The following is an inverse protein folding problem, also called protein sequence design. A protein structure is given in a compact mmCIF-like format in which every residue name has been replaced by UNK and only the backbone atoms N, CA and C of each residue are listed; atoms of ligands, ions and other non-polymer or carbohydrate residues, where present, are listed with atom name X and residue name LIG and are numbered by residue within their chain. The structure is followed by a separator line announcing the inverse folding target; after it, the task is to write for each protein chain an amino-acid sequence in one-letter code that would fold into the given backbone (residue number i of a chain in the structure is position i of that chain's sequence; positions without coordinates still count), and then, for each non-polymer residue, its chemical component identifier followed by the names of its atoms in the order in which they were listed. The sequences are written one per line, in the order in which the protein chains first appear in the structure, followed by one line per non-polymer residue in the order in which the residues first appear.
data_IF_979758538305
#
_entry.id   IF_979758538305
#
_cell.length_a   1.000
_cell.length_b   1.000
_cell.length_c   1.000
_cell.angle_alpha   90.00
_cell.angle_beta   90.00
_cell.angle_gamma   90.00
#
_symmetry.space_group_name_H-M   'P 1'
#
loop_
_entity.id
_entity.type
_entity.pdbx_description
1 polymer ?
#
# COMPACT_ATOMS: atom_id res chain seq x y z
N UNK A 1 -3.25 -18.85 21.62
CA UNK A 1 -4.29 -20.31 22.30
C UNK A 1 -5.20 -19.68 21.33
N UNK A 2 -6.04 -20.66 20.76
CA UNK A 2 -7.52 -20.74 19.99
C UNK A 2 -8.52 -20.41 21.40
N UNK A 3 -9.45 -19.63 21.17
CA UNK A 3 -10.79 -19.05 21.64
C UNK A 3 -11.48 -20.92 22.14
N UNK A 4 -11.03 -21.81 20.87
CA UNK A 4 -12.24 -23.04 20.99
C UNK A 4 -10.52 -23.97 21.91
N UNK A 5 -9.45 -24.12 22.09
CA UNK A 5 -8.58 -24.50 22.61
C UNK A 5 -8.74 -23.91 24.46
N UNK A 6 -9.24 -22.59 24.59
CA UNK A 6 -9.11 -21.93 25.95
C UNK A 6 -10.76 -22.38 26.04
N UNK A 7 -11.58 -22.61 25.49
CA UNK A 7 -13.03 -23.05 25.77
C UNK A 7 -12.79 -24.48 26.63
N UNK A 8 -12.27 -25.25 26.00
CA UNK A 8 -11.99 -26.77 25.97
C UNK A 8 -11.34 -27.13 27.14
N UNK A 9 -10.03 -25.80 27.41
CA UNK A 9 -9.40 -26.36 28.97
C UNK A 9 -9.77 -25.51 30.09
N UNK A 10 -10.69 -24.94 29.65
CA UNK A 10 -12.11 -24.13 30.73
C UNK A 10 -13.07 -25.26 31.17
N UNK A 11 -13.71 -25.75 30.07
CA UNK A 11 -14.49 -26.99 30.28
C UNK A 11 -13.97 -28.17 31.00
N UNK A 12 -12.81 -28.07 31.65
CA UNK A 12 -12.68 -29.38 32.15
C UNK A 12 -11.82 -30.29 31.71
N UNK A 13 -11.57 -30.29 30.44
CA UNK A 13 -11.15 -31.12 29.02
C UNK A 13 -9.42 -30.76 29.10
N UNK A 14 -8.83 -31.97 30.04
CA UNK A 14 -7.86 -32.18 29.90
C UNK A 14 -7.26 -33.47 29.68
N UNK A 15 -5.88 -33.48 28.59
CA UNK A 15 -6.00 -35.13 27.89
C UNK A 15 -5.43 -36.16 29.32
N UNK A 16 -6.17 -37.24 29.49
CA UNK A 16 -6.13 -37.61 30.40
C UNK A 16 -6.70 -38.12 31.52
N UNK A 17 -8.12 -36.94 31.67
CA UNK A 17 -8.84 -36.74 32.88
C UNK A 17 -10.13 -37.88 32.57
N UNK A 18 -11.31 -38.22 33.86
CA UNK A 18 -12.23 -38.77 33.88
C UNK A 18 -12.98 -38.66 32.51
N UNK A 19 -13.48 -39.26 31.78
CA UNK A 19 -14.45 -38.72 30.67
C UNK A 19 -16.37 -38.64 31.35
N UNK A 20 -16.42 -39.33 32.46
CA UNK A 20 -17.44 -39.26 33.26
C UNK A 20 -17.81 -37.71 33.97
N UNK A 21 -16.57 -37.03 34.41
CA UNK A 21 -16.76 -35.70 34.66
C UNK A 21 -16.91 -34.68 33.81
N UNK A 22 -16.48 -35.10 32.04
CA UNK A 22 -16.95 -34.06 31.70
C UNK A 22 -18.40 -34.50 30.81
N UNK A 23 -18.88 -35.07 31.52
CA UNK A 23 -20.80 -35.36 30.50
C UNK A 23 -21.83 -34.86 31.68
N UNK A 24 -21.12 -34.63 32.74
CA UNK A 24 -22.33 -33.44 33.78
C UNK A 24 -22.32 -31.64 33.61
N UNK A 25 -23.61 -31.65 33.08
CA UNK A 25 -24.00 -30.21 33.47
C UNK A 25 -23.74 -29.29 32.15
N UNK A 26 -23.58 -28.09 32.43
CA UNK A 26 -23.12 -27.09 31.72
C UNK A 26 -21.91 -27.24 31.00
N UNK A 27 -21.15 -28.01 31.15
CA UNK A 27 -19.70 -28.20 30.66
C UNK A 27 -19.54 -28.90 29.56
N UNK A 28 -20.23 -29.48 28.85
CA UNK A 28 -20.50 -30.82 27.91
C UNK A 28 -20.85 -29.51 26.40
N UNK A 29 -22.17 -28.52 26.39
CA UNK A 29 -22.01 -28.28 25.53
C UNK A 29 -20.93 -26.81 25.35
N UNK A 30 -20.13 -26.37 26.10
CA UNK A 30 -18.95 -25.41 25.75
C UNK A 30 -17.89 -26.72 25.55
N UNK A 31 -17.29 -27.61 25.83
CA UNK A 31 -16.57 -28.24 25.04
C UNK A 31 -16.79 -28.40 24.02
N UNK A 32 -18.44 -29.41 23.37
CA UNK A 32 -18.46 -29.75 22.21
C UNK A 32 -18.41 -28.41 21.16
N UNK A 33 -19.02 -26.79 21.76
CA UNK A 33 -18.50 -25.71 20.82
C UNK A 33 -16.69 -25.97 20.63
N UNK A 34 -16.03 -25.63 21.74
CA UNK A 34 -14.67 -25.82 21.66
C UNK A 34 -14.31 -26.46 20.68
N UNK A 35 -14.29 -27.68 20.65
CA UNK A 35 -14.36 -28.46 19.48
C UNK A 35 -14.35 -28.43 18.47
N UNK A 36 -15.97 -27.81 18.15
CA UNK A 36 -16.39 -27.69 16.64
C UNK A 36 -15.75 -26.26 16.22
N UNK A 37 -15.28 -25.26 17.18
CA UNK A 37 -14.05 -24.21 16.82
C UNK A 37 -12.56 -24.73 16.36
N UNK A 38 -12.23 -25.36 17.34
CA UNK A 38 -10.83 -26.06 16.88
C UNK A 38 -11.29 -26.83 15.48
N UNK A 39 -12.08 -27.54 15.17
CA UNK A 39 -11.89 -28.38 13.65
C UNK A 39 -12.29 -27.22 12.80
N UNK A 40 -13.64 -26.57 12.76
CA UNK A 40 -13.85 -25.79 11.98
C UNK A 40 -12.98 -24.02 11.39
N UNK A 41 -12.37 -23.90 12.25
CA UNK A 41 -11.98 -22.56 12.15
C UNK A 41 -10.71 -22.99 11.12
N UNK A 42 -9.74 -24.10 11.41
CA UNK A 42 -8.38 -24.50 10.41
C UNK A 42 -8.96 -25.07 9.69
N UNK A 43 -10.18 -25.95 9.38
CA UNK A 43 -10.75 -25.96 8.17
C UNK A 43 -11.37 -24.88 6.90
N UNK A 44 -12.23 -24.28 7.57
CA UNK A 44 -12.68 -23.13 6.83
C UNK A 44 -11.50 -22.00 6.53
N UNK A 45 -10.65 -21.46 7.16
CA UNK A 45 -9.22 -21.27 6.79
C UNK A 45 -8.63 -21.74 5.66
N UNK A 46 -8.52 -22.68 6.29
CA UNK A 46 -7.62 -24.02 5.08
C UNK A 46 -8.47 -24.49 3.49
N UNK A 47 -10.03 -24.46 2.99
CA UNK A 47 -10.54 -24.19 2.39
C UNK A 47 -10.70 -22.73 1.35
N UNK A 48 -11.06 -21.54 2.42
CA UNK A 48 -10.66 -20.46 1.96
C UNK A 48 -8.95 -20.06 1.67
N UNK A 49 -8.35 -20.51 1.93
CA UNK A 49 -6.94 -20.10 1.62
C UNK A 49 -6.83 -20.61 0.28
N UNK A 50 -7.60 -21.92 0.09
CA UNK A 50 -7.14 -22.79 -1.51
C UNK A 50 -7.79 -21.82 -2.17
N UNK A 51 -9.19 -21.81 -2.00
CA UNK A 51 -9.55 -20.83 -3.10
C UNK A 51 -9.94 -19.64 -3.21
N UNK A 52 -8.91 -18.95 -2.47
CA UNK A 52 -8.91 -17.62 -2.91
C UNK A 52 -7.75 -16.70 -3.47
N UNK A 53 -7.00 -17.53 -4.27
CA UNK A 53 -6.21 -16.87 -5.27
C UNK A 53 -7.18 -17.66 -6.92
N UNK A 54 -8.14 -18.23 -6.77
CA UNK A 54 -9.20 -18.55 -7.99
C UNK A 54 -9.84 -17.59 -7.94
N UNK A 55 -10.78 -16.93 -7.00
CA UNK A 55 -11.37 -16.46 -6.55
C UNK A 55 -11.06 -14.79 -6.55
N UNK A 56 -9.79 -14.70 -6.31
CA UNK A 56 -9.22 -13.51 -7.02
C UNK A 56 -8.95 -13.16 -8.35
N UNK A 57 -8.54 -13.92 -8.94
CA UNK A 57 -8.52 -14.47 -10.43
C UNK A 57 -9.52 -14.23 -11.25
N UNK A 58 -10.54 -14.80 -10.69
CA UNK A 58 -12.36 -14.35 -11.35
C UNK A 58 -12.41 -12.93 -11.43
N UNK A 59 -12.29 -12.68 -10.17
CA UNK A 59 -12.66 -10.80 -9.34
C UNK A 59 -12.00 -10.32 -10.62
N UNK A 60 -10.43 -10.33 -10.92
CA UNK A 60 -9.66 -9.66 -11.94
C UNK A 60 -9.93 -9.87 -13.46
N UNK A 61 -10.77 -11.08 -13.56
CA UNK A 61 -11.01 -11.64 -14.85
C UNK A 61 -12.66 -10.69 -14.95
N UNK A 62 -12.94 -10.64 -14.31
CA UNK A 62 -14.52 -9.52 -14.18
C UNK A 62 -14.26 -8.10 -14.09
N UNK A 63 -13.33 -7.47 -13.87
CA UNK A 63 -12.88 -6.74 -14.40
C UNK A 63 -12.17 -5.84 -15.50
N UNK A 64 -11.68 -6.79 -16.46
CA UNK A 64 -10.97 -6.84 -17.53
C UNK A 64 -12.24 -6.46 -19.07
N UNK A 65 -12.38 -5.30 -19.36
CA UNK A 65 -13.28 -5.39 -20.56
C UNK A 65 -12.52 -5.72 -21.72
N UNK A 66 -12.18 -7.11 -22.51
CA UNK A 66 -11.91 -7.01 -23.57
C UNK A 66 -12.99 -6.82 -24.88
N UNK A 67 -11.54 -5.83 -25.37
CA UNK A 67 -12.12 -5.09 -26.87
C UNK A 67 -11.38 -5.58 -27.85
N UNK A 68 -12.08 -5.73 -29.04
CA UNK A 68 -10.91 -5.89 -30.89
C UNK A 68 -10.06 -4.19 -31.07
N UNK A 69 -10.91 -2.93 -30.28
CA UNK A 69 -10.23 -2.33 -31.17
C UNK A 69 -8.58 -2.20 -30.26
N UNK A 70 -7.81 -1.29 -31.35
CA UNK A 70 -6.72 -1.29 -30.51
C UNK A 70 -6.95 -0.49 -29.08
N UNK A 71 -5.23 -0.95 -28.52
CA UNK A 71 -5.15 -0.39 -26.67
C UNK A 71 -5.08 0.45 -27.30
N UNK A 72 -3.91 1.23 -28.24
CA UNK A 72 -3.82 2.98 -28.22
C UNK A 72 -4.73 3.16 -29.46
N UNK A 73 -5.57 4.35 -29.96
CA UNK A 73 -5.84 4.76 -31.26
C UNK A 73 -4.55 5.96 -32.00
N UNK A 74 -3.97 5.96 -30.94
CA UNK A 74 -2.96 7.01 -31.56
C UNK A 74 -1.33 6.50 -31.27
N UNK A 75 -0.51 6.51 -32.05
CA UNK A 75 1.11 6.25 -31.17
C UNK A 75 1.48 7.11 -30.30
N UNK A 76 2.05 5.89 -29.18
CA UNK A 76 2.25 6.35 -27.28
C UNK A 76 3.62 7.88 -27.73
N UNK A 77 3.20 9.25 -27.18
CA UNK A 77 4.12 10.08 -27.74
C UNK A 77 5.33 9.74 -27.40
N UNK A 78 7.01 10.38 -27.75
CA UNK A 78 8.04 9.63 -27.39
C UNK A 78 8.08 10.26 -25.89
N UNK A 79 8.07 11.20 -25.09
CA UNK A 79 7.58 12.24 -24.07
C UNK A 79 6.59 11.42 -22.87
N UNK A 80 6.34 10.39 -23.39
CA UNK A 80 5.60 9.23 -22.69
C UNK A 80 6.51 7.93 -22.77
N UNK A 81 7.08 7.72 -23.27
CA UNK A 81 8.43 6.43 -22.93
C UNK A 81 9.05 6.63 -22.11
N UNK A 82 9.02 5.42 -21.10
CA UNK A 82 10.12 5.11 -19.84
C UNK A 82 11.21 4.67 -20.74
N UNK A 83 12.59 5.67 -20.80
CA UNK A 83 13.63 5.25 -21.12
C UNK A 83 14.48 4.93 -19.83
N UNK A 84 14.39 5.81 -18.90
CA UNK A 84 15.06 5.74 -17.34
C UNK A 84 14.43 4.51 -16.32
N UNK A 85 14.95 4.27 -15.84
CA UNK A 85 14.97 3.10 -14.73
C UNK A 85 14.97 4.03 -13.42
N UNK A 86 14.35 3.21 -12.58
CA UNK A 86 14.00 3.94 -10.77
C UNK A 86 15.32 3.69 -10.53
N UNK A 87 16.51 3.04 -10.33
CA UNK A 87 17.85 2.53 -10.23
C UNK A 87 18.45 3.62 -10.83
N UNK A 88 18.54 4.30 -11.86
CA UNK A 88 19.27 5.09 -12.50
C UNK A 88 19.14 6.49 -11.93
N UNK A 89 17.58 6.72 -11.41
CA UNK A 89 16.99 7.98 -11.59
C UNK A 89 17.21 8.41 -10.16
N UNK A 90 17.35 6.94 -8.95
CA UNK A 90 17.97 7.37 -7.63
C UNK A 90 19.47 7.72 -7.85
N UNK A 91 20.09 7.17 -8.60
CA UNK A 91 21.91 7.61 -9.15
C UNK A 91 22.02 9.00 -9.35
N UNK A 92 20.52 9.54 -10.32
CA UNK A 92 21.03 10.88 -10.49
C UNK A 92 20.79 11.42 -9.53
N UNK A 93 19.59 11.71 -8.73
CA UNK A 93 18.67 12.48 -7.81
C UNK A 93 20.53 11.98 -6.61
N UNK A 94 20.84 11.40 -6.35
CA UNK A 94 21.90 10.90 -5.11
C UNK A 94 23.16 12.05 -5.93
N UNK A 95 23.71 12.15 -6.89
CA UNK A 95 24.69 12.86 -7.46
C UNK A 95 24.03 14.63 -6.99
N UNK A 96 22.67 14.76 -6.83
CA UNK A 96 22.03 15.93 -6.89
C UNK A 96 21.34 16.50 -5.21
N UNK A 97 22.23 15.78 -4.71
CA UNK A 97 21.45 15.84 -3.13
C UNK A 97 22.39 17.18 -2.17
N UNK A 98 22.83 17.95 -2.98
CA UNK A 98 23.62 18.57 -2.14
C UNK A 98 22.91 20.08 -1.94
N UNK A 99 22.18 20.04 -2.40
CA UNK A 99 20.69 21.37 -2.44
C UNK A 99 19.81 21.45 -0.84
N UNK A 100 20.11 19.53 0.03
CA UNK A 100 18.67 19.28 0.60
C UNK A 100 19.71 19.78 1.80
N UNK A 101 21.44 18.96 1.77
CA UNK A 101 22.29 19.21 2.69
C UNK A 101 23.15 18.27 2.90
N UNK A 102 23.81 17.83 4.23
CA UNK A 102 24.96 16.80 4.12
C UNK A 102 24.26 15.36 4.78
N UNK A 103 23.01 15.16 5.63
CA UNK A 103 22.58 14.33 6.53
C UNK A 103 21.42 13.68 5.44
N UNK A 104 21.36 13.66 4.23
CA UNK A 104 20.29 13.01 3.92
C UNK A 104 20.22 12.49 3.06
N UNK A 105 18.93 11.55 2.40
CA UNK A 105 19.63 10.29 1.38
C UNK A 105 18.27 10.12 0.47
N UNK A 106 18.32 9.52 -0.69
CA UNK A 106 16.80 9.19 -1.76
C UNK A 106 16.33 7.98 -1.05
N UNK A 107 15.35 8.06 -0.47
CA UNK A 107 14.34 6.82 0.37
C UNK A 107 13.75 6.00 -0.85
N UNK A 108 13.22 6.86 -2.01
CA UNK A 108 12.12 6.14 -2.67
C UNK A 108 12.40 6.87 -3.98
N UNK A 109 11.87 6.43 -5.25
CA UNK A 109 11.90 6.62 -6.47
C UNK A 109 10.50 6.26 -7.20
N UNK A 110 9.88 7.09 -7.48
CA UNK A 110 8.31 7.16 -8.44
C UNK A 110 8.05 7.49 -9.38
N UNK A 111 7.47 6.57 -10.35
CA UNK A 111 6.82 7.22 -11.85
C UNK A 111 5.86 8.04 -11.55
N UNK A 112 5.49 9.27 -12.07
CA UNK A 112 4.48 10.03 -12.30
C UNK A 112 4.65 10.83 -13.49
N UNK A 113 3.34 11.63 -13.91
CA UNK A 113 3.00 12.69 -15.05
C UNK A 113 3.62 13.86 -14.21
N UNK A 114 4.14 14.70 -15.05
CA UNK A 114 4.30 16.42 -14.56
C UNK A 114 4.46 17.07 -15.71
N UNK A 115 3.34 18.11 -16.23
CA UNK A 115 2.84 18.67 -17.39
C UNK A 115 2.90 18.05 -18.66
N UNK A 116 2.84 16.46 -18.72
CA UNK A 116 2.32 16.01 -19.69
C UNK A 116 3.65 14.99 -20.17
N UNK A 117 4.60 14.94 -19.70
CA UNK A 117 5.88 14.03 -19.42
C UNK A 117 5.85 13.59 -18.65
N UNK A 118 6.16 11.76 -18.73
CA UNK A 118 6.60 11.07 -17.72
C UNK A 118 8.04 11.04 -17.17
N UNK A 119 7.95 11.18 -15.66
CA UNK A 119 9.10 11.49 -14.76
C UNK A 119 9.37 10.79 -13.51
N UNK A 120 10.41 10.53 -13.08
CA UNK A 120 10.40 10.26 -12.02
C UNK A 120 10.70 11.04 -10.58
N UNK A 121 10.46 11.32 -9.37
CA UNK A 121 10.22 11.87 -8.44
C UNK A 121 10.34 11.08 -7.49
N UNK A 122 11.93 11.33 -7.10
CA UNK A 122 12.74 10.80 -6.21
C UNK A 122 12.58 11.19 -4.80
N UNK A 123 12.17 10.92 -3.84
CA UNK A 123 12.09 11.15 -2.48
C UNK A 123 12.95 11.83 -1.10
N UNK A 124 12.99 12.81 -0.75
CA UNK A 124 14.30 13.08 -0.16
C UNK A 124 13.69 13.19 1.56
N UNK A 125 14.77 12.52 1.79
CA UNK A 125 14.62 12.47 3.87
C UNK A 125 16.16 12.63 4.41
N UNK A 126 15.80 12.64 5.42
CA UNK A 126 16.87 13.28 6.37
C UNK A 126 17.28 11.68 6.82
N UNK A 127 19.36 11.44 6.83
CA UNK A 127 19.43 10.14 7.79
C UNK A 127 18.82 10.69 8.91
N UNK A 128 18.76 11.75 9.96
CA UNK A 128 18.56 11.53 11.11
C UNK A 128 16.65 11.47 11.19
N UNK A 129 16.21 10.65 10.90
CA UNK A 129 14.45 10.21 11.09
C UNK A 129 14.25 10.88 12.20
N UNK A 130 14.58 10.89 13.33
CA UNK A 130 14.41 10.64 14.49
C UNK A 130 14.18 12.24 14.93
N UNK A 131 15.03 13.24 14.26
CA UNK A 131 15.11 14.77 14.74
C UNK A 131 14.37 15.09 13.44
N UNK A 132 14.13 14.79 12.24
CA UNK A 132 13.74 15.38 11.06
C UNK A 132 12.81 14.07 10.55
N UNK A 133 11.69 14.11 10.99
CA UNK A 133 10.60 13.07 10.84
C UNK A 133 9.86 13.76 9.33
N UNK A 134 10.20 14.33 8.07
CA UNK A 134 9.48 14.89 7.49
C UNK A 134 10.32 14.46 6.21
N UNK A 135 9.66 14.41 4.79
CA UNK A 135 10.07 15.24 3.46
C UNK A 135 10.98 16.54 3.08
N UNK A 136 12.25 15.86 3.02
CA UNK A 136 13.13 17.22 3.13
C UNK A 136 12.71 17.84 1.14
N UNK A 137 12.51 17.44 0.45
CA UNK A 137 12.10 17.86 -1.02
C UNK A 137 12.31 16.10 -1.81
N UNK A 138 12.18 17.04 -2.91
CA UNK A 138 11.75 15.72 -4.31
C UNK A 138 12.97 16.55 -5.55
N UNK A 139 13.80 15.35 -6.28
CA UNK A 139 14.43 16.10 -6.79
C UNK A 139 13.54 14.77 -8.33
N UNK A 140 13.13 15.81 -9.21
CA UNK A 140 12.07 15.04 -10.58
C UNK A 140 13.47 14.83 -11.73
N UNK A 141 13.30 13.49 -12.07
CA UNK A 141 14.31 12.88 -13.01
C UNK A 141 13.36 13.09 -14.16
N UNK A 142 13.90 13.85 -15.12
CA UNK A 142 12.82 12.94 -16.63
C UNK A 142 13.28 11.39 -17.22
N UNK A 143 11.91 11.01 -17.37
CA UNK A 143 12.05 9.52 -17.48
C UNK A 143 12.40 8.83 -18.71
N UNK A 144 12.19 9.91 -19.98
CA UNK A 144 12.47 9.67 -21.65
C UNK A 144 13.66 10.67 -21.82
N UNK A 145 14.38 11.52 -20.76
CA UNK A 145 16.07 11.83 -21.09
C UNK A 145 16.89 11.14 -20.43
N UNK A 146 17.56 10.21 -20.43
CA UNK A 146 18.73 9.75 -19.65
C UNK A 146 20.08 10.52 -20.20
N UNK A 147 20.14 11.57 -20.11
CA UNK A 147 21.16 12.64 -20.78
C UNK A 147 20.93 13.85 -20.27
N UNK A 148 19.57 14.38 -19.49
CA UNK A 148 19.14 15.40 -18.66
C UNK A 148 19.80 15.01 -17.65
N UNK A 149 21.31 16.33 -17.66
CA UNK A 149 22.34 16.46 -16.66
C UNK A 149 21.48 16.97 -15.43
N UNK A 150 20.25 18.03 -15.71
CA UNK A 150 20.14 18.65 -14.51
C UNK A 150 18.61 18.59 -14.63
N UNK A 151 18.36 17.45 -13.03
CA UNK A 151 16.99 17.12 -12.52
C UNK A 151 16.74 18.16 -11.75
N UNK A 152 14.98 18.56 -11.90
CA UNK A 152 14.62 19.67 -10.78
C UNK A 152 14.09 19.17 -9.79
N UNK A 153 14.67 20.41 -8.82
CA UNK A 153 14.84 20.25 -7.70
C UNK A 153 13.17 20.85 -6.40
N UNK A 154 12.65 20.15 -5.80
CA UNK A 154 11.69 20.68 -5.31
C UNK A 154 12.20 20.76 -3.66
N UNK A 155 12.59 21.87 -2.72
CA UNK A 155 13.46 22.02 -1.61
C UNK A 155 12.01 22.72 -0.85
N UNK A 156 11.26 22.88 -1.02
CA UNK A 156 10.15 23.45 -0.19
C UNK A 156 8.90 23.02 -0.14
N UNK A 157 9.10 21.68 0.50
CA UNK A 157 7.93 20.71 0.67
C UNK A 157 7.87 20.48 2.03
N UNK A 158 6.52 20.44 2.72
CA UNK A 158 6.65 20.10 3.69
C UNK A 158 5.49 19.16 4.15
N UNK A 159 5.62 18.05 3.10
CA UNK A 159 4.81 16.75 3.04
C UNK A 159 4.98 16.25 4.72
N UNK A 160 3.88 16.16 5.05
CA UNK A 160 4.46 15.24 6.58
C UNK A 160 4.72 13.84 6.82
N UNK A 161 4.26 13.13 5.65
CA UNK A 161 4.27 11.84 5.51
C UNK A 161 4.93 10.94 4.31
N UNK A 162 6.02 10.12 4.33
CA UNK A 162 6.61 9.82 3.08
C UNK A 162 6.93 7.82 3.35
N UNK A 163 7.34 7.55 2.39
CA UNK A 163 8.28 6.67 2.24
C UNK A 163 9.44 6.83 2.73
N UNK A 164 10.30 5.88 3.72
CA UNK A 164 11.10 5.98 4.28
C UNK A 164 11.65 6.76 5.88
N UNK A 165 10.14 7.64 5.94
CA UNK A 165 10.09 8.03 6.97
C UNK A 165 10.51 6.91 8.33
N UNK A 166 9.79 7.38 9.67
CA UNK A 166 10.08 7.07 11.32
C UNK A 166 8.85 6.38 11.58
N UNK A 167 8.21 5.65 12.22
CA UNK A 167 6.74 5.13 12.76
C UNK A 167 5.51 5.71 11.99
N UNK A 168 4.59 6.45 12.42
CA UNK A 168 3.29 6.60 11.75
C UNK A 168 3.92 7.83 10.62
N UNK A 169 4.72 8.42 10.53
CA UNK A 169 4.90 9.29 9.33
C UNK A 169 5.24 8.07 8.06
N UNK A 170 6.09 6.68 8.12
CA UNK A 170 6.16 5.52 7.45
C UNK A 170 4.87 5.84 6.59
N UNK A 171 4.77 5.77 5.25
CA UNK A 171 3.13 5.28 4.71
C UNK A 171 2.99 4.35 4.97
N UNK A 172 4.07 3.20 4.91
CA UNK A 172 3.77 1.77 4.85
C UNK A 172 2.84 0.92 6.56
N UNK A 173 4.02 1.65 7.31
CA UNK A 173 3.87 1.44 8.88
C UNK A 173 2.70 2.52 9.47
N UNK A 174 2.23 3.57 8.71
CA UNK A 174 1.38 4.38 9.28
C UNK A 174 -0.26 3.59 8.82
N UNK A 175 -0.04 3.24 7.56
CA UNK A 175 -0.90 2.54 7.41
C UNK A 175 -1.65 1.11 7.95
N UNK A 176 -0.76 0.25 8.72
CA UNK A 176 -1.14 -0.48 9.15
C UNK A 176 -1.52 -0.71 10.62
N UNK A 177 -0.58 0.64 11.27
CA UNK A 177 -1.31 1.25 12.37
C UNK A 177 -2.56 1.84 12.70
N UNK A 178 -3.13 2.29 11.47
CA UNK A 178 -4.51 3.35 11.78
C UNK A 178 -5.54 1.98 11.11
N UNK A 179 -5.25 1.09 9.77
CA UNK A 179 -6.37 0.18 9.38
C UNK A 179 -5.65 -1.06 9.25
N UNK A 180 -5.64 -1.97 9.90
CA UNK A 180 -5.22 -3.46 9.86
C UNK A 180 -6.57 -3.99 8.78
N UNK A 181 -7.29 -3.59 8.28
CA UNK A 181 -8.08 -4.17 7.22
C UNK A 181 -7.91 -3.97 6.08
N UNK A 182 -7.06 -2.93 5.92
CA UNK A 182 -6.54 -2.83 4.41
C UNK A 182 -4.85 -2.80 4.23
N UNK A 183 -4.36 -3.62 3.18
CA UNK A 183 -3.15 -3.86 3.18
C UNK A 183 -2.31 -2.79 2.48
N UNK A 184 -1.32 -2.07 2.49
CA UNK A 184 -0.77 -1.46 1.60
C UNK A 184 -0.28 -1.86 0.51
N UNK A 185 -0.24 -1.37 -0.46
CA UNK A 185 -0.13 -1.46 -1.88
C UNK A 185 1.35 -0.40 -2.38
N UNK A 186 1.18 0.38 -2.83
CA UNK A 186 1.91 1.42 -3.29
C UNK A 186 1.61 3.38 -3.02
N UNK A 187 2.83 3.79 -3.20
CA UNK A 187 2.42 5.35 -2.78
C UNK A 187 3.66 5.91 -3.59
N UNK A 188 3.04 7.10 -3.75
CA UNK A 188 3.97 8.30 -4.41
C UNK A 188 3.34 9.38 -4.85
N UNK A 189 4.71 10.06 -4.94
CA UNK A 189 4.16 11.80 -5.03
C UNK A 189 3.47 12.44 -6.15
N UNK A 190 2.27 13.21 -6.30
CA UNK A 190 1.80 13.69 -7.29
C UNK A 190 1.83 14.87 -7.28
N UNK A 191 1.07 15.65 -8.41
CA UNK A 191 0.26 16.96 -8.39
C UNK A 191 -1.15 16.99 -8.99
N UNK A 192 -1.90 17.73 -7.55
CA UNK A 192 -2.95 18.21 -8.12
C UNK A 192 -3.13 19.10 -9.58
N UNK A 193 -4.62 19.21 -9.82
CA UNK A 193 -4.70 19.94 -11.11
C UNK A 193 -4.29 21.49 -10.43
N UNK A 194 -4.46 21.97 -9.51
CA UNK A 194 -3.64 22.87 -9.26
C UNK A 194 -2.58 23.71 -9.32
N UNK A 195 -1.94 22.36 -9.43
CA UNK A 195 -0.39 22.68 -8.98
C UNK A 195 0.52 22.54 -8.05
N UNK A 196 -0.41 21.84 -6.89
CA UNK A 196 -0.17 21.50 -5.72
C UNK A 196 0.47 20.21 -5.53
N UNK A 197 1.62 19.90 -4.63
CA UNK A 197 2.23 18.59 -4.35
C UNK A 197 1.76 17.48 -3.62
N UNK A 198 0.97 16.77 -3.44
CA UNK A 198 0.23 15.52 -2.52
C UNK A 198 1.50 14.36 -2.93
N UNK A 199 1.16 13.52 -1.60
CA UNK A 199 1.34 11.97 -1.57
C UNK A 199 0.21 11.05 -2.03
N UNK A 200 0.32 10.34 -2.64
CA UNK A 200 -1.04 9.52 -2.70
C UNK A 200 -0.42 8.01 -2.20
N UNK A 201 -1.10 7.36 -1.47
CA UNK A 201 -1.01 6.14 -0.88
C UNK A 201 -2.39 4.99 -1.60
N UNK A 202 -2.18 3.90 -2.46
CA UNK A 202 -3.15 3.18 -2.14
C UNK A 202 -3.25 2.16 -1.77
N UNK A 203 -4.31 1.17 -1.39
CA UNK A 203 -4.49 0.24 -0.62
C UNK A 203 -5.28 -0.89 -0.93
N UNK A 204 -5.34 -1.52 -0.81
CA UNK A 204 -6.21 -2.87 -0.87
C UNK A 204 -7.19 -3.68 0.08
N UNK A 205 -8.28 -3.43 0.51
CA UNK A 205 -8.63 -4.23 1.70
C UNK A 205 -9.01 -5.99 1.49
N UNK A 206 -8.52 -6.29 2.37
CA UNK A 206 -9.29 -7.72 2.40
C UNK A 206 -10.57 -8.39 2.91
N UNK A 207 -11.26 -8.71 1.94
CA UNK A 207 -12.72 -9.13 2.21
C UNK A 207 -12.40 -10.67 3.26
N UNK A 208 -13.27 -10.94 3.89
CA UNK A 208 -13.63 -12.17 4.69
C UNK A 208 -13.51 -13.20 3.43
N UNK A 209 -13.79 -13.07 2.43
CA UNK A 209 -13.80 -14.06 1.52
C UNK A 209 -11.83 -14.16 0.94
N UNK A 210 -11.07 -13.68 1.85
CA UNK A 210 -9.67 -13.59 1.33
C UNK A 210 -9.47 -12.78 -0.39
N UNK A 211 -10.45 -12.29 -0.93
CA UNK A 211 -10.57 -11.59 -2.24
C UNK A 211 -10.00 -9.93 -2.05
N UNK A 212 -8.92 -9.89 -2.64
CA UNK A 212 -8.21 -8.13 -2.45
C UNK A 212 -9.19 -7.27 -3.64
N UNK A 213 -9.74 -6.39 -3.05
CA UNK A 213 -10.04 -5.61 -3.35
C UNK A 213 -9.79 -4.11 -3.35
N UNK A 214 -9.39 -3.37 -4.57
CA UNK A 214 -8.80 -1.88 -4.47
C UNK A 214 -9.75 -1.33 -4.13
N UNK A 215 -9.81 -0.06 -2.75
CA UNK A 215 -10.17 1.21 -3.12
C UNK A 215 -9.81 2.12 -3.24
N UNK A 216 -10.84 3.80 -2.82
CA UNK A 216 -10.18 4.68 -2.85
C UNK A 216 -8.86 4.67 -2.41
N UNK A 217 -8.15 5.46 -2.90
CA UNK A 217 -6.95 6.05 -2.23
C UNK A 217 -7.00 7.07 -1.36
N UNK A 218 -5.78 7.06 -0.51
CA UNK A 218 -5.78 8.30 0.62
C UNK A 218 -4.58 9.22 -0.03
N UNK A 219 -4.78 10.72 0.31
CA UNK A 219 -4.25 11.86 -0.67
C UNK A 219 -3.49 12.55 0.67
N UNK A 220 -2.39 12.63 0.91
CA UNK A 220 -1.72 13.82 1.53
C UNK A 220 -1.30 14.76 1.43
N UNK A 221 -1.83 15.73 1.70
CA UNK A 221 -1.47 17.39 1.27
C UNK A 221 -0.30 18.05 1.91
N UNK A 222 0.43 18.89 1.52
CA UNK A 222 1.47 19.80 2.63
C UNK A 222 0.65 20.31 3.70
N UNK A 223 -0.62 20.80 3.58
CA UNK A 223 -1.13 21.62 4.86
C UNK A 223 -1.21 20.53 5.57
N UNK A 224 -0.68 19.03 5.56
CA UNK A 224 -1.41 18.04 6.65
C UNK A 224 -2.54 17.92 6.51
N UNK A 225 -3.88 17.91 5.31
CA UNK A 225 -5.28 17.32 5.35
C UNK A 225 -4.72 16.07 4.78
N UNK A 226 -5.54 15.37 5.08
CA UNK A 226 -5.92 14.30 4.52
C UNK A 226 -7.26 13.64 3.28
N UNK A 227 -7.58 13.95 2.24
CA UNK A 227 -8.47 12.90 1.50
C UNK A 227 -8.51 11.75 1.62
N UNK A 228 -9.71 11.56 1.63
CA UNK A 228 -9.97 9.51 1.58
C UNK A 228 -10.76 9.88 0.78
N UNK A 229 -10.31 9.00 -0.38
CA UNK A 229 -11.68 8.23 -1.18
C UNK A 229 -12.36 7.08 -0.71
N UNK A 230 -13.54 6.50 -0.64
CA UNK A 230 -14.31 5.57 -0.19
C UNK A 230 -13.85 4.35 -1.55
N UNK A 231 -14.24 4.63 -2.69
CA UNK A 231 -14.43 3.85 -3.85
C UNK A 231 -13.40 4.43 -4.73
N UNK A 232 -12.77 3.26 -5.97
CA UNK A 232 -11.71 3.78 -7.18
C UNK A 232 -12.83 4.55 -8.14
N UNK A 233 -14.30 4.18 -7.97
CA UNK A 233 -15.19 5.46 -8.74
C UNK A 233 -14.54 6.87 -8.40
N UNK A 234 -14.41 6.98 -7.23
CA UNK A 234 -14.48 8.20 -6.61
C UNK A 234 -13.39 9.09 -6.93
N UNK A 235 -12.14 8.15 -7.58
CA UNK A 235 -11.20 8.59 -7.48
C UNK A 235 -10.60 9.72 -8.70
N UNK A 236 -10.14 10.50 -8.69
CA UNK A 236 -10.04 11.91 -9.41
C UNK A 236 -8.85 11.49 -10.55
N UNK A 237 -9.02 11.57 -12.03
CA UNK A 237 -8.24 11.31 -12.82
C UNK A 237 -6.95 11.98 -12.77
N UNK A 238 -6.19 12.78 -12.23
CA UNK A 238 -5.19 12.87 -11.63
C UNK A 238 -4.28 12.16 -11.43
N UNK A 239 -5.16 10.87 -10.48
CA UNK A 239 -4.35 9.77 -9.74
C UNK A 239 -3.99 8.90 -10.80
N UNK A 240 -3.35 8.89 -11.33
CA UNK A 240 -2.67 8.21 -12.23
C UNK A 240 -2.21 6.80 -11.92
N UNK A 241 -2.39 6.12 -10.73
CA UNK A 241 -1.91 5.06 -10.37
C UNK A 241 -2.94 4.53 -9.74
N UNK A 242 -4.32 4.44 -9.47
CA UNK A 242 -5.58 3.95 -8.41
C UNK A 242 -5.74 2.50 -8.25
N UNK A 243 -4.93 1.36 -9.23
CA UNK A 243 -4.91 0.40 -8.53
C UNK A 243 -3.91 -0.42 -8.68
N UNK A 244 -3.28 -1.23 -7.43
CA UNK A 244 -1.91 -1.85 -6.98
C UNK A 244 -1.98 -3.05 -8.72
N UNK A 245 -1.23 -2.93 -9.58
CA UNK A 245 -0.62 -3.51 -10.83
C UNK A 245 -1.42 -2.86 -11.75
#
# INVERSE_FOLDING_TARGET
MSLGIIMMVTSGFRPGGDFEKMLEGIRVPFTCIGVIIVILLPTFSGVISWTADVSNAEYFDAMITETDDPLFANPIPDRMVRLVTEEYAKYVAGQHLSPFGSNVVVAAAHITTRNGTLVWVCTIISTNVLAQNYIQGFIVVDANDPQSIIPHLINSTTIPVGEGLFWDKNIQFGNYLNDMTSAYQYAYPTWTPSGDLVYVQTRTPLGFDFVERASGPIVYAENGTVFEYATIAETPNWITQAYAE
#
